data_IF_121546167311
#
_entry.id   IF_121546167311
#
_cell.length_a   1.000
_cell.length_b   1.000
_cell.length_c   1.000
_cell.angle_alpha   90.00
_cell.angle_beta   90.00
_cell.angle_gamma   90.00
#
_symmetry.space_group_name_H-M   'P 1'
#
loop_
_entity.id
_entity.type
_entity.pdbx_description
1 polymer ?
#
# COMPACT_ATOMS: atom_id res chain seq x y z
N UNK A 1 -3.54 20.45 29.81
CA UNK A 1 -2.56 19.16 28.91
C UNK A 1 -2.46 19.83 27.86
N UNK A 2 -1.24 19.76 27.49
CA UNK A 2 -1.23 19.99 25.81
C UNK A 2 -0.60 18.81 24.96
N UNK A 3 -1.72 18.04 24.84
CA UNK A 3 -1.33 16.64 23.94
C UNK A 3 -1.41 16.64 22.58
N UNK A 4 0.06 16.46 21.67
CA UNK A 4 -0.52 16.51 20.13
C UNK A 4 -0.31 15.03 19.57
N UNK A 5 -1.43 14.24 19.06
CA UNK A 5 -1.02 13.30 18.18
C UNK A 5 -0.75 13.15 16.92
N UNK A 6 0.35 12.92 15.91
CA UNK A 6 0.66 12.72 15.03
C UNK A 6 0.53 11.43 14.09
N UNK A 7 -0.01 11.55 13.33
CA UNK A 7 -0.17 10.54 11.92
C UNK A 7 1.23 9.99 11.56
N UNK A 8 1.65 8.71 10.68
CA UNK A 8 2.92 8.95 10.64
C UNK A 8 2.79 9.25 8.68
N UNK A 9 2.05 8.65 7.82
CA UNK A 9 1.94 8.05 6.53
C UNK A 9 1.18 9.33 5.85
N UNK A 10 1.58 10.39 5.48
CA UNK A 10 1.33 11.43 4.50
C UNK A 10 0.81 12.79 4.94
N UNK A 11 1.83 12.64 6.52
CA UNK A 11 1.96 13.67 7.70
C UNK A 11 3.19 13.81 7.91
N UNK A 12 4.10 12.84 8.71
CA UNK A 12 5.63 12.98 8.74
C UNK A 12 6.17 12.53 7.88
N UNK A 13 5.92 11.42 7.28
CA UNK A 13 6.87 11.03 6.05
C UNK A 13 5.89 10.77 4.11
N UNK A 14 6.82 10.96 3.22
CA UNK A 14 6.38 10.91 2.11
C UNK A 14 6.39 9.64 1.26
N UNK A 15 5.49 8.60 2.27
CA UNK A 15 5.55 7.07 2.30
C UNK A 15 4.58 7.18 0.77
N UNK A 16 4.46 7.64 -0.51
CA UNK A 16 3.14 7.45 -1.43
C UNK A 16 4.32 6.29 -2.29
N UNK A 17 5.58 6.71 -2.86
CA UNK A 17 6.44 5.98 -3.74
C UNK A 17 5.97 4.72 -3.46
N UNK A 18 6.60 4.32 -1.86
CA UNK A 18 6.75 3.30 -1.54
C UNK A 18 5.51 2.54 -0.96
N UNK A 19 4.53 2.83 -0.73
CA UNK A 19 3.21 2.37 -0.49
C UNK A 19 2.54 1.74 -2.50
N UNK A 20 2.85 3.04 -3.50
CA UNK A 20 2.30 2.53 -4.75
C UNK A 20 3.25 1.20 -5.07
N UNK A 21 4.65 1.51 -5.21
CA UNK A 21 5.26 0.59 -5.86
C UNK A 21 5.01 -0.98 -5.51
N UNK A 22 5.24 -0.78 -3.83
CA UNK A 22 4.46 -2.11 -3.26
C UNK A 22 3.28 -2.78 -3.65
N UNK A 23 2.22 -1.41 -4.20
CA UNK A 23 1.04 -2.37 -4.28
C UNK A 23 1.25 -2.67 -6.02
N UNK A 24 1.53 -1.81 -7.12
CA UNK A 24 1.82 -2.44 -7.76
C UNK A 24 2.61 -3.78 -7.50
N UNK A 25 3.98 -4.14 -7.40
CA UNK A 25 4.14 -5.31 -7.25
C UNK A 25 3.58 -6.82 -6.88
N UNK A 26 2.55 -6.21 -5.95
CA UNK A 26 1.54 -7.20 -5.43
C UNK A 26 0.94 -7.94 -6.37
N UNK A 27 -0.15 -6.38 -7.03
CA UNK A 27 -0.66 -6.57 -8.56
C UNK A 27 -0.07 -7.95 -9.48
N UNK A 28 1.56 -7.63 -9.94
CA UNK A 28 2.01 -8.02 -10.99
C UNK A 28 2.30 -9.44 -10.45
N UNK A 29 2.34 -9.82 -9.06
CA UNK A 29 2.87 -10.91 -8.23
C UNK A 29 1.92 -12.08 -8.65
N UNK A 30 0.68 -11.63 -8.66
CA UNK A 30 -0.64 -12.46 -8.55
C UNK A 30 -1.32 -12.30 -10.26
N UNK A 31 -0.48 -11.71 -10.89
CA UNK A 31 -0.99 -11.67 -12.14
C UNK A 31 -1.64 -10.72 -12.86
N UNK A 32 -2.44 -9.80 -12.13
CA UNK A 32 -3.04 -8.63 -12.52
C UNK A 32 -1.77 -7.41 -13.01
N UNK A 33 -3.32 -6.50 -13.90
CA UNK A 33 -2.03 -5.29 -14.26
C UNK A 33 -1.14 -4.75 -13.30
N UNK A 34 -0.06 -3.84 -13.39
CA UNK A 34 0.63 -3.07 -12.22
C UNK A 34 -0.49 -2.07 -11.78
N UNK A 35 -0.15 -1.22 -11.28
CA UNK A 35 -1.01 -0.30 -10.43
C UNK A 35 -0.31 1.35 -11.38
N UNK A 36 -1.23 1.77 -12.52
CA UNK A 36 -1.01 2.96 -12.76
C UNK A 36 -2.30 3.55 -12.64
N UNK A 37 -1.48 5.23 -12.15
CA UNK A 37 -2.44 6.45 -12.41
C UNK A 37 -2.08 7.29 -10.08
N UNK A 38 -2.80 7.61 -10.35
CA UNK A 38 -3.01 8.63 -8.92
C UNK A 38 -3.23 7.77 -7.71
N UNK A 39 -2.00 7.61 -6.61
CA UNK A 39 -2.87 6.56 -5.48
C UNK A 39 -3.01 6.88 -4.47
N UNK A 40 -2.84 8.38 -4.36
CA UNK A 40 -2.70 9.08 -2.88
C UNK A 40 -3.36 8.31 -2.22
N UNK A 41 -5.32 8.43 -2.40
CA UNK A 41 -6.09 7.24 -2.06
C UNK A 41 -6.07 5.91 -1.43
N UNK A 42 -4.96 5.80 -1.45
CA UNK A 42 -4.35 4.65 -0.63
C UNK A 42 -3.60 4.21 0.28
N UNK A 43 -3.02 5.59 0.66
CA UNK A 43 -2.52 6.36 1.58
C UNK A 43 -2.95 6.45 3.00
N UNK A 44 -2.94 5.50 4.25
CA UNK A 44 -3.63 5.25 5.21
C UNK A 44 -4.80 4.45 5.38
N UNK A 45 -5.56 4.20 4.34
CA UNK A 45 -6.31 2.86 4.62
C UNK A 45 -5.93 1.87 4.60
N UNK A 46 -7.07 0.60 5.82
CA UNK A 46 -6.64 -0.58 5.55
C UNK A 46 -6.13 -1.29 3.65
N UNK A 47 -4.92 -1.71 4.17
CA UNK A 47 -4.65 -2.70 2.44
C UNK A 47 -5.47 -3.09 1.80
N UNK A 48 -6.42 -3.72 2.58
CA UNK A 48 -7.63 -4.63 2.06
C UNK A 48 -8.63 -4.02 1.34
N UNK A 49 -8.66 -2.63 1.42
CA UNK A 49 -10.24 -1.90 1.25
C UNK A 49 -9.28 -1.26 -0.11
N UNK A 50 -8.07 -1.19 -0.20
CA UNK A 50 -7.47 -0.72 -1.45
C UNK A 50 -7.31 -1.97 -2.34
N UNK A 51 -7.10 -3.39 -1.95
CA UNK A 51 -6.55 -4.27 -2.96
C UNK A 51 -8.23 -4.86 -3.47
N UNK A 52 -9.20 -4.93 -2.48
CA UNK A 52 -10.88 -4.72 -3.09
C UNK A 52 -10.92 -3.66 -3.63
N UNK A 53 -10.60 -2.56 -3.69
CA UNK A 53 -11.47 -1.44 -4.72
C UNK A 53 -10.60 -1.40 -5.98
N UNK A 54 -9.38 -2.21 -6.07
CA UNK A 54 -8.41 -2.29 -7.22
C UNK A 54 -9.23 -3.96 -7.90
N UNK A 55 -10.16 -4.39 -7.73
CA UNK A 55 -10.83 -5.40 -8.38
C UNK A 55 -10.46 -6.86 -7.34
N UNK A 56 -8.97 -7.21 -6.76
CA UNK A 56 -8.71 -8.29 -6.21
C UNK A 56 -10.03 -9.16 -5.33
N UNK A 57 -10.32 -10.12 -5.77
CA UNK A 57 -11.57 -11.12 -4.77
C UNK A 57 -11.41 -11.07 -3.46
N UNK A 58 -11.85 -11.39 -2.88
CA UNK A 58 -12.11 -11.27 -1.54
C UNK A 58 -11.27 -12.56 -0.82
N UNK A 59 -11.12 -13.72 -1.15
CA UNK A 59 -10.81 -15.13 -1.36
C UNK A 59 -9.18 -14.48 -1.60
N UNK A 60 -8.76 -13.78 -2.23
CA UNK A 60 -7.49 -13.71 -2.50
C UNK A 60 -7.08 -12.19 -1.92
N UNK A 61 -7.40 -11.50 -0.99
CA UNK A 61 -7.07 -9.93 -0.34
C UNK A 61 -5.90 -10.43 0.68
N UNK A 62 -5.75 -11.55 1.39
CA UNK A 62 -4.79 -11.95 2.11
C UNK A 62 -3.86 -12.38 1.27
N UNK A 63 -3.38 -12.94 0.50
CA UNK A 63 -2.33 -13.04 -1.10
C UNK A 63 -1.77 -11.89 -0.90
N UNK A 64 -2.90 -10.79 -1.34
CA UNK A 64 -2.26 -9.77 -1.82
C UNK A 64 -1.51 -8.63 -1.05
N UNK A 65 -2.28 -8.65 0.22
CA UNK A 65 -1.58 -8.19 1.33
C UNK A 65 -0.20 -9.22 1.89
N UNK A 66 -0.05 -10.23 1.46
CA UNK A 66 1.36 -10.89 1.96
C UNK A 66 2.55 -10.00 0.70
N UNK A 67 1.98 -10.63 -0.39
CA UNK A 67 3.20 -9.56 -1.22
C UNK A 67 3.42 -8.80 -1.39
N UNK A 68 2.30 -7.62 -1.17
CA UNK A 68 3.03 -6.05 -0.24
C UNK A 68 3.64 -6.36 0.76
N UNK A 69 3.31 -6.79 2.05
CA UNK A 69 4.23 -6.62 2.92
C UNK A 69 6.08 -7.19 2.89
N UNK A 70 5.94 -8.12 2.01
CA UNK A 70 7.05 -8.63 1.56
C UNK A 70 7.86 -7.72 0.79
N UNK A 71 7.40 -7.14 -0.30
CA UNK A 71 8.31 -5.75 -0.70
C UNK A 71 8.37 -5.11 -0.01
N UNK A 72 7.58 -4.49 0.75
CA UNK A 72 7.66 -3.30 1.60
C UNK A 72 8.61 -3.27 2.75
N UNK A 73 8.43 -4.54 3.53
CA UNK A 73 9.37 -4.66 4.13
C UNK A 73 10.89 -4.78 3.87
N UNK A 74 11.24 -5.19 2.16
CA UNK A 74 12.43 -5.33 1.70
C UNK A 74 12.78 -4.13 1.23
N UNK A 75 12.26 -3.33 0.47
CA UNK A 75 12.80 -2.31 0.05
C UNK A 75 11.56 -0.42 -0.02
N UNK A 76 10.41 -0.75 0.25
CA UNK A 76 9.01 0.32 0.43
C UNK A 76 9.11 0.79 1.27
N UNK A 77 9.72 0.48 2.87
CA UNK A 77 10.08 1.34 3.59
C UNK A 77 11.13 2.43 3.38
N UNK A 78 12.15 2.32 2.33
CA UNK A 78 13.18 3.06 2.20
C UNK A 78 13.15 4.38 0.98
N UNK A 79 11.86 3.91 0.38
CA UNK A 79 11.42 5.09 -0.53
C UNK A 79 9.94 5.92 -0.42
N UNK A 80 10.27 6.34 1.29
CA UNK A 80 9.42 6.74 1.80
C UNK A 80 10.31 8.27 2.26
#
# INVERSE_FOLDING_TARGET
>A
MKTVFLDLDGTLTDAGPGILNSVSYALEKMGYAPFEGDGFWMVGPPLWDSFRRLGVPEDRLDEAVQHYRDRYADVGWSEN
#
